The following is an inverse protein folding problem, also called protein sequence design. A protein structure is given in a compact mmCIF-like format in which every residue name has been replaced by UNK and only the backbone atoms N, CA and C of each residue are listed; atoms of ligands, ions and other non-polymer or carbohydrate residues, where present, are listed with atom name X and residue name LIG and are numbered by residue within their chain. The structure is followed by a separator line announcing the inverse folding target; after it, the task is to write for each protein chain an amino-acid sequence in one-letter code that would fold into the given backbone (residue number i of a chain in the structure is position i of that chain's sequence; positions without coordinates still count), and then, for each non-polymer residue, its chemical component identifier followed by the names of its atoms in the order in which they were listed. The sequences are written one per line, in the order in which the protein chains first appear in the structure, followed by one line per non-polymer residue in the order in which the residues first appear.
data_IF_671573954079
#
_entry.id   IF_671573954079
#
_cell.length_a   1.000
_cell.length_b   1.000
_cell.length_c   1.000
_cell.angle_alpha   90.00
_cell.angle_beta   90.00
_cell.angle_gamma   90.00
#
_symmetry.space_group_name_H-M   'P 1'
#
loop_
_entity.id
_entity.type
_entity.pdbx_description
1 polymer ?
#
# COMPACT_ATOMS: atom_id res chain seq x y z
N UNK A 1 0.02 -15.90 0.92
CA UNK A 1 1.14 -15.58 -0.19
C UNK A 1 2.20 -15.11 0.74
N UNK A 2 3.86 -15.21 0.55
CA UNK A 2 4.94 -14.46 1.31
C UNK A 2 5.10 -13.31 0.90
N UNK A 3 6.04 -12.47 1.41
CA UNK A 3 6.16 -11.33 1.60
C UNK A 3 7.36 -11.42 1.47
N UNK A 4 8.06 -10.18 0.54
CA UNK A 4 9.83 -10.02 0.29
C UNK A 4 10.31 -9.62 1.37
N UNK A 5 9.63 -9.52 2.44
CA UNK A 5 10.30 -9.97 4.31
C UNK A 5 9.75 -10.76 4.68
N UNK A 6 10.33 -11.71 5.30
CA UNK A 6 10.13 -13.07 5.47
C UNK A 6 9.08 -12.64 7.13
N UNK A 7 9.89 -11.59 7.91
CA UNK A 7 8.76 -11.09 9.02
C UNK A 7 8.07 -10.20 8.76
N UNK A 8 7.73 -9.56 7.60
CA UNK A 8 6.72 -8.68 6.80
C UNK A 8 5.59 -9.91 6.70
N UNK A 9 5.47 -11.39 6.85
CA UNK A 9 4.55 -12.17 6.36
C UNK A 9 3.13 -11.93 7.27
N UNK A 10 3.03 -11.54 8.53
CA UNK A 10 2.00 -11.87 9.18
C UNK A 10 1.52 -10.01 9.23
N UNK A 11 2.10 -9.00 9.04
CA UNK A 11 1.60 -7.75 9.10
C UNK A 11 1.06 -8.06 7.60
N UNK A 12 1.19 -8.76 6.75
CA UNK A 12 0.57 -8.63 5.23
C UNK A 12 -0.50 -8.93 5.40
N UNK A 13 -0.63 -10.56 6.25
CA UNK A 13 -1.83 -11.14 6.18
C UNK A 13 -2.85 -10.45 6.80
N UNK A 14 -2.77 -9.57 8.28
CA UNK A 14 -3.38 -8.78 8.84
C UNK A 14 -4.02 -8.01 8.19
N UNK A 15 -3.30 -6.78 7.60
CA UNK A 15 -3.51 -6.06 6.25
C UNK A 15 -4.41 -6.37 5.22
N UNK A 16 -4.02 -7.52 4.63
CA UNK A 16 -4.66 -8.00 2.90
C UNK A 16 -6.01 -8.56 3.87
N UNK A 17 -6.07 -9.40 4.81
CA UNK A 17 -7.33 -9.37 5.13
C UNK A 17 -8.38 -8.31 5.98
N UNK A 18 -8.03 -7.38 5.95
CA UNK A 18 -8.81 -5.82 6.61
C UNK A 18 -8.86 -5.58 5.16
N UNK A 19 -7.87 -4.99 3.88
CA UNK A 19 -8.41 -4.52 2.91
C UNK A 19 -9.36 -5.02 2.43
N UNK A 20 -9.55 -6.54 2.08
CA UNK A 20 -10.10 -7.34 1.56
C UNK A 20 -11.51 -7.36 1.89
N UNK A 21 -11.99 -7.16 3.19
CA UNK A 21 -13.09 -6.99 3.89
C UNK A 21 -13.86 -5.67 3.21
N UNK A 22 -13.09 -4.97 4.21
CA UNK A 22 -13.41 -3.31 3.32
C UNK A 22 -13.64 -3.18 1.91
N UNK A 23 -12.74 -4.04 1.11
CA UNK A 23 -12.70 -3.85 -0.35
C UNK A 23 -14.36 -4.25 -0.80
N UNK A 24 -14.95 -5.31 -0.23
CA UNK A 24 -15.93 -6.46 -0.87
C UNK A 24 -17.12 -5.29 -0.25
N UNK A 25 -17.25 -4.98 1.33
CA UNK A 25 -17.99 -4.63 1.63
C UNK A 25 -18.49 -2.70 1.61
N UNK A 26 -17.67 -2.26 1.20
CA UNK A 26 -17.50 -0.92 1.37
C UNK A 26 -17.13 -0.55 0.07
N UNK A 27 -15.96 -0.25 -0.85
CA UNK A 27 -15.60 -0.32 -2.16
C UNK A 27 -16.54 -0.40 -2.89
N UNK A 28 -16.84 -1.93 -3.50
CA UNK A 28 -17.41 -2.70 -4.47
C UNK A 28 -19.02 -2.15 -4.51
N UNK A 29 -19.76 -1.76 -2.81
CA UNK A 29 -21.14 -1.54 -2.83
C UNK A 29 -20.92 0.15 -3.07
N UNK A 30 -20.58 0.86 -3.21
CA UNK A 30 -20.19 2.63 -3.63
C UNK A 30 -20.84 2.80 -1.90
N UNK A 31 -20.65 2.19 -0.88
CA UNK A 31 -20.64 2.58 0.49
C UNK A 31 -19.44 4.03 0.45
N UNK A 32 -19.50 4.89 1.30
CA UNK A 32 -18.05 5.99 1.42
C UNK A 32 -17.08 4.50 2.11
N UNK A 33 -16.48 4.97 0.73
CA UNK A 33 -15.28 3.95 0.96
C UNK A 33 -13.88 4.94 1.90
N UNK A 34 -14.11 4.80 3.04
CA UNK A 34 -13.24 5.17 4.04
C UNK A 34 -12.06 4.01 4.72
N UNK A 35 -11.02 4.41 4.31
CA UNK A 35 -10.06 3.18 4.21
C UNK A 35 -9.56 3.21 5.51
N UNK A 36 -9.83 4.78 6.70
CA UNK A 36 -9.24 4.91 8.05
C UNK A 36 -9.29 3.21 8.90
N UNK A 37 -9.90 2.28 8.36
CA UNK A 37 -10.42 1.07 9.10
C UNK A 37 -8.74 0.80 8.74
N UNK A 38 -8.22 0.29 7.74
CA UNK A 38 -6.74 -0.65 7.69
C UNK A 38 -5.85 0.14 7.59
N UNK A 39 -5.72 1.36 7.79
CA UNK A 39 -4.97 2.45 7.75
C UNK A 39 -3.50 2.38 8.70
N UNK A 40 -4.19 1.89 10.51
CA UNK A 40 -3.06 1.53 10.95
C UNK A 40 -2.40 0.46 10.99
N UNK A 41 -3.00 -0.88 10.40
CA UNK A 41 -2.65 -1.88 9.98
C UNK A 41 -1.47 -1.81 7.88
N UNK A 42 -1.84 -1.13 7.97
CA UNK A 42 -1.05 -0.53 6.57
C UNK A 42 0.25 -0.09 6.82
N UNK A 43 0.13 0.99 8.16
CA UNK A 43 1.29 1.76 8.34
C UNK A 43 2.41 0.81 8.75
N UNK A 44 2.02 -0.10 9.78
CA UNK A 44 3.11 -1.17 10.11
C UNK A 44 3.59 -2.02 9.22
N UNK A 45 3.08 -2.70 8.53
CA UNK A 45 3.31 -3.59 7.13
C UNK A 45 3.91 -2.91 6.25
N UNK A 46 3.94 -1.36 5.94
CA UNK A 46 4.85 -0.66 4.81
C UNK A 46 6.10 -0.14 5.64
N UNK A 47 6.04 0.25 7.24
CA UNK A 47 7.26 -0.28 7.69
C UNK A 47 8.23 -1.06 7.60
N UNK A 48 7.54 -1.94 7.68
CA UNK A 48 8.21 -3.37 7.22
C UNK A 48 8.70 -3.63 5.85
N UNK A 49 7.75 -3.70 5.16
CA UNK A 49 7.99 -3.27 3.40
C UNK A 49 9.36 -2.40 3.50
N UNK A 50 9.73 -1.08 3.77
CA UNK A 50 10.50 -0.36 3.50
C UNK A 50 12.00 -0.75 3.79
N UNK A 51 12.22 -1.55 5.35
CA UNK A 51 13.15 -2.17 5.86
C UNK A 51 13.44 -3.09 4.98
N UNK A 52 12.41 -4.35 4.22
CA UNK A 52 13.05 -5.20 3.25
C UNK A 52 13.39 -5.47 2.27
N UNK A 53 12.51 -3.56 1.89
CA UNK A 53 13.29 -3.72 0.26
C UNK A 53 14.74 -3.08 0.91
N UNK A 54 14.99 -2.04 1.22
CA UNK A 54 16.48 -1.69 1.62
C UNK A 54 17.43 -2.97 1.87
N UNK A 55 16.87 -3.97 2.73
CA UNK A 55 18.08 -4.90 3.15
C UNK A 55 18.09 -5.74 1.38
N UNK A 56 17.49 -6.05 0.49
CA UNK A 56 17.47 -6.80 -0.48
C UNK A 56 17.73 -5.90 -1.52
N UNK A 57 18.20 -5.03 -1.75
CA UNK A 57 18.78 -3.56 -2.46
C UNK A 57 18.19 -3.50 -3.66
N UNK A 58 16.75 -3.72 -3.29
CA UNK A 58 15.66 -3.17 -4.59
C UNK A 58 15.31 -1.90 -4.34
N UNK A 59 15.59 -1.10 -5.94
CA UNK A 59 16.10 0.04 -6.00
C UNK A 59 14.27 0.62 -5.55
N UNK A 60 14.30 1.76 -4.95
CA UNK A 60 12.49 2.01 -4.56
C UNK A 60 11.72 3.21 -5.67
N UNK A 61 12.76 3.55 -6.94
CA UNK A 61 12.43 4.25 -8.12
C UNK A 61 11.84 2.97 -9.31
N UNK A 62 12.05 1.98 -8.64
CA UNK A 62 11.46 0.50 -9.37
C UNK A 62 9.89 0.63 -8.92
N UNK A 63 9.53 0.80 -7.98
CA UNK A 63 8.54 1.05 -6.94
C UNK A 63 7.85 2.30 -7.17
N UNK A 64 8.55 3.35 -7.91
CA UNK A 64 8.32 4.75 -7.87
C UNK A 64 7.37 4.91 -9.36
N UNK A 65 7.37 3.60 -10.09
CA UNK A 65 7.23 4.04 -11.46
C UNK A 65 5.53 3.92 -11.35
N UNK A 66 4.93 4.45 -12.32
CA UNK A 66 3.68 4.78 -12.73
C UNK A 66 2.45 4.89 -12.03
N UNK A 67 2.27 4.57 -11.00
CA UNK A 67 1.02 4.24 -9.62
C UNK A 67 0.39 5.96 -9.23
N UNK A 68 0.90 6.67 -9.57
CA UNK A 68 1.12 7.94 -9.20
C UNK A 68 1.26 9.15 -9.84
N UNK A 69 1.06 8.57 -11.22
CA UNK A 69 0.79 9.99 -12.11
C UNK A 69 -0.10 10.26 -12.37
N UNK A 70 -1.17 10.22 -11.85
CA UNK A 70 -2.84 10.60 -12.76
C UNK A 70 -3.15 11.81 -11.37
N UNK A 71 -2.26 13.07 -11.09
CA UNK A 71 -2.20 14.23 -10.26
C UNK A 71 -1.81 15.34 -10.23
N UNK A 72 -0.77 15.41 -11.16
CA UNK A 72 -0.21 16.96 -11.56
C UNK A 72 -0.43 17.31 -12.95
N UNK A 73 -1.52 17.52 -13.57
CA UNK A 73 -1.83 19.08 -14.04
C UNK A 73 -1.94 20.07 -13.58
N UNK A 74 -1.24 21.03 -14.40
CA UNK A 74 -0.94 22.46 -14.42
C UNK A 74 0.07 22.75 -13.31
N UNK A 75 1.05 23.63 -13.51
CA UNK A 75 1.26 24.66 -14.34
C UNK A 75 2.77 24.81 -14.77
N UNK A 76 2.73 24.47 -16.23
CA UNK A 76 3.95 25.09 -16.37
C UNK A 76 3.44 26.39 -17.68
N UNK A 77 3.65 27.97 -17.20
CA UNK A 77 4.62 28.49 -18.18
C UNK A 77 4.56 30.10 -17.33
N UNK A 78 6.10 30.43 -18.00
CA UNK A 78 6.67 31.41 -17.66
C UNK A 78 6.79 32.85 -15.99
#
# INVERSE_FOLDING_TARGET
MDSIGKDCKELKRHYEACFNSWYSESFLKNKNGDMSVCEPLFQEYQKCLKIAIKKNNIPLWELEGEALSNGKKSAEST
#
